data_IF_845700374278
#
_entry.id   IF_845700374278
#
_cell.length_a   1.000
_cell.length_b   1.000
_cell.length_c   1.000
_cell.angle_alpha   90.00
_cell.angle_beta   90.00
_cell.angle_gamma   90.00
#
_symmetry.space_group_name_H-M   'P 1'
#
loop_
_entity.id
_entity.type
_entity.pdbx_description
1 polymer ?
#
# COMPACT_ATOMS: atom_id res chain seq x y z
N UNK A 1 19.57 -20.80 -0.18
CA UNK A 1 18.32 -21.36 -1.23
C UNK A 1 17.54 -19.89 -0.16
N UNK A 2 17.75 -18.70 -1.07
CA UNK A 2 17.10 -17.66 0.18
C UNK A 2 15.72 -16.59 -1.12
N UNK A 3 14.20 -16.40 -0.64
CA UNK A 3 13.72 -15.35 -1.05
C UNK A 3 13.01 -15.64 -2.54
N UNK A 4 12.13 -16.20 -2.65
CA UNK A 4 10.82 -16.44 -3.22
C UNK A 4 9.57 -16.60 -2.44
N UNK A 5 9.49 -16.05 -1.14
CA UNK A 5 8.21 -15.86 -0.40
C UNK A 5 6.99 -15.31 -0.75
N UNK A 6 7.68 -14.02 -0.97
CA UNK A 6 6.31 -12.98 -1.05
C UNK A 6 5.62 -12.69 -2.34
N UNK A 7 6.24 -13.35 -3.83
CA UNK A 7 5.44 -13.58 -5.09
C UNK A 7 5.07 -14.36 -4.79
N UNK A 8 4.74 -15.74 -4.16
CA UNK A 8 4.08 -16.72 -3.97
C UNK A 8 2.32 -16.41 -3.27
N UNK A 9 2.71 -15.25 -2.40
CA UNK A 9 1.30 -15.16 -1.48
C UNK A 9 0.37 -14.45 -2.32
N UNK A 10 0.46 -13.35 -2.73
CA UNK A 10 -0.26 -12.21 -3.67
C UNK A 10 -1.16 -13.47 -4.98
N UNK A 11 -0.48 -14.24 -5.27
CA UNK A 11 -1.30 -15.25 -5.96
C UNK A 11 -2.56 -16.20 -5.45
N UNK A 12 -2.37 -16.51 -4.55
CA UNK A 12 -3.01 -17.15 -3.71
C UNK A 12 -4.07 -16.56 -2.10
N UNK A 13 -4.08 -15.17 -2.69
CA UNK A 13 -5.99 -14.37 -2.23
C UNK A 13 -6.37 -14.27 -3.22
N UNK A 14 -7.39 -15.24 -2.86
CA UNK A 14 -8.69 -15.03 -4.06
C UNK A 14 -9.59 -13.64 -3.77
N UNK A 15 -8.99 -13.12 -3.16
CA UNK A 15 -9.97 -11.47 -2.60
C UNK A 15 -8.96 -10.64 -1.82
N UNK A 16 -8.77 -9.52 -2.62
CA UNK A 16 -8.01 -8.18 -1.89
C UNK A 16 -8.95 -7.15 -2.41
N UNK A 17 -9.91 -6.83 -0.88
CA UNK A 17 -9.92 -5.73 -0.65
C UNK A 17 -9.23 -4.19 -1.29
N UNK A 18 -9.73 -3.59 -2.14
CA UNK A 18 -9.17 -1.93 -1.97
C UNK A 18 -9.76 -1.39 -0.67
N UNK A 19 -8.75 -0.17 -0.34
CA UNK A 19 -9.29 0.55 0.93
C UNK A 19 -10.29 1.54 0.37
N UNK A 20 -11.15 1.89 -0.80
CA UNK A 20 -12.01 2.78 -0.89
C UNK A 20 -12.82 1.81 -1.20
N UNK A 21 -13.03 0.68 -0.57
CA UNK A 21 -14.66 -0.02 -0.66
C UNK A 21 -15.66 0.50 0.68
N UNK A 22 -16.96 -0.18 0.76
CA UNK A 22 -17.64 0.69 1.68
C UNK A 22 -17.30 -0.59 3.23
N UNK A 23 -16.61 -1.45 3.22
CA UNK A 23 -16.78 -2.52 4.16
C UNK A 23 -15.24 -2.12 4.73
N UNK A 24 -14.10 -1.21 4.26
CA UNK A 24 -12.59 -0.85 4.88
C UNK A 24 -13.16 -0.53 6.42
N UNK A 25 -12.36 -0.90 7.04
CA UNK A 25 -12.11 -0.21 8.75
C UNK A 25 -11.74 0.77 8.46
N UNK A 26 -12.18 1.18 9.74
CA UNK A 26 -12.08 2.95 10.14
C UNK A 26 -10.54 3.39 9.96
N UNK A 27 -9.35 2.16 10.87
CA UNK A 27 -8.51 2.83 11.02
C UNK A 27 -7.46 3.07 9.67
N UNK A 28 -8.21 2.13 8.94
CA UNK A 28 -7.27 2.03 7.18
C UNK A 28 -8.05 3.25 6.43
N UNK A 29 -9.14 3.25 6.74
CA UNK A 29 -9.66 4.51 6.17
C UNK A 29 -8.80 6.01 6.95
N UNK A 30 -8.26 6.05 7.78
CA UNK A 30 -8.02 6.84 8.72
C UNK A 30 -6.31 7.11 7.95
N UNK A 31 -6.08 6.05 7.94
CA UNK A 31 -4.43 5.43 7.44
C UNK A 31 -4.29 6.29 5.79
N UNK A 32 -5.32 5.78 5.17
CA UNK A 32 -5.23 6.48 3.57
C UNK A 32 -5.66 7.31 3.61
N UNK A 33 -6.45 8.49 4.27
CA UNK A 33 -6.34 10.24 4.27
C UNK A 33 -5.27 10.53 4.87
N UNK A 34 -5.14 9.84 5.55
CA UNK A 34 -3.08 10.91 6.34
C UNK A 34 -2.22 10.74 4.98
N UNK A 35 -2.19 9.59 4.66
CA UNK A 35 -1.21 9.64 3.07
C UNK A 35 -1.37 10.73 2.38
N UNK A 36 -3.10 10.54 2.06
CA UNK A 36 -2.71 11.59 1.14
C UNK A 36 -2.60 12.93 1.06
N UNK A 37 -3.05 13.11 2.37
CA UNK A 37 -2.67 14.56 2.95
C UNK A 37 -1.25 14.81 2.83
N UNK A 38 -0.67 13.93 3.33
CA UNK A 38 1.17 13.86 3.36
C UNK A 38 1.69 13.88 1.98
N UNK A 39 1.36 13.27 0.63
CA UNK A 39 1.47 13.26 -0.50
C UNK A 39 1.60 14.50 -1.01
N UNK A 40 0.17 15.49 -0.75
CA UNK A 40 -0.06 16.78 -1.35
C UNK A 40 0.44 17.58 -0.45
N UNK A 41 1.12 17.52 0.36
CA UNK A 41 1.84 18.44 0.81
C UNK A 41 3.61 18.35 0.26
N UNK A 42 4.12 16.82 -0.14
CA UNK A 42 5.32 17.35 -0.69
C UNK A 42 5.28 17.91 -2.42
N UNK A 43 4.30 18.58 -2.97
CA UNK A 43 4.21 19.45 -3.83
C UNK A 43 4.65 18.89 -5.27
N UNK A 44 4.20 17.78 -5.68
CA UNK A 44 4.48 16.73 -6.10
C UNK A 44 4.01 17.04 -7.74
N UNK A 45 5.40 17.08 -8.54
CA UNK A 45 4.38 16.92 -10.32
C UNK A 45 3.81 16.18 -10.15
N UNK A 46 2.26 16.44 -11.34
CA UNK A 46 1.46 14.88 -11.94
C UNK A 46 2.40 14.06 -12.84
N UNK A 47 2.72 13.30 -11.56
CA UNK A 47 3.27 11.84 -12.29
C UNK A 47 2.40 10.95 -13.03
N UNK A 48 2.29 10.14 -14.23
CA UNK A 48 1.83 9.31 -14.71
C UNK A 48 1.33 8.30 -13.85
N UNK A 49 0.32 8.01 -13.34
CA UNK A 49 0.30 7.19 -11.88
C UNK A 49 0.70 5.62 -12.54
N UNK A 50 2.08 5.26 -12.35
CA UNK A 50 2.59 3.75 -13.17
C UNK A 50 1.80 2.84 -12.21
N UNK A 51 0.98 1.66 -12.26
CA UNK A 51 0.48 0.94 -11.69
C UNK A 51 0.87 -0.29 -10.48
N UNK A 52 2.47 0.12 -10.48
CA UNK A 52 2.94 -1.20 -9.93
C UNK A 52 3.65 -1.43 -8.58
N UNK A 53 3.75 0.27 -8.08
CA UNK A 53 3.64 0.50 -6.27
C UNK A 53 2.35 0.14 -6.18
N UNK A 54 2.82 -0.66 -4.58
CA UNK A 54 1.71 -0.11 -3.24
C UNK A 54 2.21 -1.59 -2.66
N UNK A 55 1.09 -1.46 -1.47
CA UNK A 55 1.28 -2.41 -0.65
C UNK A 55 0.33 -3.65 -0.40
N UNK A 56 0.51 -4.51 -0.27
CA UNK A 56 -1.01 -5.90 0.01
C UNK A 56 -0.44 -6.26 1.39
N UNK A 57 -1.07 -6.69 2.38
CA UNK A 57 -1.10 -6.64 3.88
C UNK A 57 -2.78 -7.06 4.20
N UNK A 58 -2.08 -8.04 5.34
CA UNK A 58 -3.61 -8.90 6.08
C UNK A 58 -3.75 -7.88 7.37
N UNK A 59 -5.18 -8.00 7.44
CA UNK A 59 -5.70 -6.89 8.49
C UNK A 59 -7.01 -7.49 8.82
N UNK A 60 -6.83 -7.74 10.35
CA UNK A 60 -8.06 -8.73 10.72
C UNK A 60 -8.69 -9.54 10.19
N UNK A 61 -7.79 -10.74 9.58
CA UNK A 61 -7.88 -11.76 9.15
C UNK A 61 -8.35 -11.45 7.52
N UNK A 62 -8.64 -10.65 6.82
CA UNK A 62 -8.93 -9.94 5.57
C UNK A 62 -7.47 -9.22 4.51
N UNK A 63 -7.49 -9.36 3.54
CA UNK A 63 -6.49 -9.13 2.83
C UNK A 63 -7.03 -7.72 1.75
N UNK A 64 -5.98 -6.71 2.14
CA UNK A 64 -5.66 -5.08 2.05
C UNK A 64 -4.97 -4.84 0.71
N UNK A 65 -5.43 -4.13 0.11
CA UNK A 65 -4.11 -3.46 -1.10
C UNK A 65 -4.72 -2.04 -1.02
N UNK A 66 -3.25 -1.34 -1.39
CA UNK A 66 -3.16 0.21 -1.98
C UNK A 66 -2.04 0.18 -2.45
N UNK A 67 -2.59 0.70 -3.71
CA UNK A 67 -1.83 1.68 -4.55
C UNK A 67 -1.28 3.05 -4.45
N UNK A 68 -0.03 3.26 -5.25
CA UNK A 68 0.49 4.87 -5.83
C UNK A 68 -0.76 5.52 -6.36
N UNK A 69 -1.55 4.88 -7.50
CA UNK A 69 -2.39 5.37 -7.98
C UNK A 69 -3.54 6.16 -7.08
N UNK A 70 -4.08 5.02 -5.94
CA UNK A 70 -4.94 5.59 -5.01
C UNK A 70 -4.86 6.91 -4.30
N UNK A 71 -3.40 7.52 -4.26
CA UNK A 71 -3.13 8.66 -3.64
C UNK A 71 -2.68 9.47 -4.96
N UNK A 72 -2.75 9.16 -6.15
CA UNK A 72 -2.61 10.05 -7.54
C UNK A 72 -0.96 10.73 -7.74
N UNK A 73 -0.11 9.61 -7.17
CA UNK A 73 1.49 9.89 -7.49
C UNK A 73 2.15 9.22 -7.91
N UNK A 74 3.68 9.15 -8.50
CA UNK A 74 4.54 7.55 -8.98
C UNK A 74 4.79 6.65 -8.18
N UNK A 75 5.12 5.51 -8.55
CA UNK A 75 5.88 4.86 -7.98
C UNK A 75 7.08 5.38 -7.22
N UNK A 76 8.01 6.00 -7.49
CA UNK A 76 9.10 7.10 -7.04
C UNK A 76 8.59 7.78 -6.34
N UNK A 77 7.66 8.52 -6.33
CA UNK A 77 7.26 9.06 -4.59
C UNK A 77 6.75 8.41 -3.81
N UNK A 78 5.77 7.28 -4.05
CA UNK A 78 5.13 6.30 -3.35
C UNK A 78 6.57 5.65 -2.54
N UNK A 79 7.46 5.45 -3.00
CA UNK A 79 8.61 5.03 -2.07
C UNK A 79 9.40 5.76 -1.37
N UNK A 80 9.18 6.94 -1.64
CA UNK A 80 9.86 7.79 -0.56
C UNK A 80 8.73 7.61 1.05
N UNK A 81 7.47 7.41 0.48
CA UNK A 81 6.91 7.29 1.74
C UNK A 81 7.01 6.22 2.45
N UNK A 82 7.22 5.05 1.68
CA UNK A 82 7.10 3.33 1.51
C UNK A 82 7.61 2.60 2.78
N UNK A 83 8.44 3.29 3.48
CA UNK A 83 9.32 2.70 4.74
C UNK A 83 8.05 2.92 6.02
N UNK A 84 7.57 4.16 6.12
CA UNK A 84 7.06 5.10 6.97
C UNK A 84 5.40 4.32 6.92
N UNK A 85 5.18 4.10 5.94
CA UNK A 85 3.94 3.45 5.57
C UNK A 85 4.11 2.19 5.90
N UNK A 86 4.74 0.95 5.51
CA UNK A 86 4.75 -0.27 6.27
C UNK A 86 5.18 -0.42 8.58
N UNK A 87 5.68 0.51 8.58
CA UNK A 87 5.79 0.76 9.67
C UNK A 87 4.53 1.23 10.39
N UNK A 88 3.86 1.93 10.11
CA UNK A 88 2.43 2.78 10.49
C UNK A 88 1.32 1.44 10.29
N UNK A 89 1.79 0.75 8.97
CA UNK A 89 0.59 -1.03 9.01
C UNK A 89 0.96 -1.63 9.92
N UNK A 90 2.56 -1.85 10.44
CA UNK A 90 2.79 -2.96 11.53
C UNK A 90 2.25 -2.65 12.90
N UNK A 91 2.32 -0.84 12.80
CA UNK A 91 1.37 -0.25 14.50
C UNK A 91 0.62 -0.61 14.64
N UNK A 92 -0.31 -0.66 13.09
CA UNK A 92 -2.02 -1.09 13.45
C UNK A 92 -2.43 -2.62 13.68
N UNK A 93 -1.01 -3.45 13.63
CA UNK A 93 -1.27 -4.56 13.31
C UNK A 93 -1.47 -5.31 12.45
N UNK A 94 -1.10 -4.66 11.23
CA UNK A 94 -1.18 -5.59 9.94
C UNK A 94 -0.53 -5.98 9.84
N UNK A 95 -0.62 -7.49 9.02
CA UNK A 95 0.41 -8.93 8.98
C UNK A 95 1.16 -9.05 7.44
N UNK A 96 1.85 -9.94 7.51
CA UNK A 96 2.03 -10.01 5.89
C UNK A 96 2.41 -8.70 5.32
N UNK A 97 2.68 -7.69 5.27
CA UNK A 97 3.01 -6.37 4.58
C UNK A 97 4.05 -6.71 3.60
N UNK A 98 3.68 -6.32 2.47
CA UNK A 98 4.19 -6.52 1.16
C UNK A 98 4.12 -5.39 0.45
N UNK A 99 5.58 -4.96 -0.10
CA UNK A 99 5.55 -3.86 -0.69
C UNK A 99 6.16 -4.42 -2.52
N UNK A 100 4.62 -3.96 -2.95
CA UNK A 100 4.90 -4.67 -4.76
C UNK A 100 5.86 -3.85 -5.60
N UNK A 101 6.23 -2.43 -5.29
CA UNK A 101 7.07 -1.45 -5.95
C UNK A 101 8.34 -2.21 -6.63
N UNK A 102 8.66 -1.91 -7.63
CA UNK A 102 9.77 -2.35 -8.34
C UNK A 102 10.99 -1.31 -8.07
N UNK A 103 11.72 -1.68 -7.22
CA UNK A 103 13.27 -0.44 -6.78
C UNK A 103 13.70 -0.65 -7.96
N UNK A 104 13.94 0.33 -8.70
CA UNK A 104 15.06 -0.22 -10.02
C UNK A 104 16.47 0.15 -9.67
#
# INVERSE_FOLDING_TARGET
>A
MGSRSGYNWSWQVDKVNRLKESNTPLELIEFQKKWEQKFNELTLEPAWPEKYAGFIFEYRGENYVVYAADFGVSNSVFALLSREMEDELVDMDAEKVFYTGMLD
#
